data_IF_734180525826
#
_entry.id   IF_734180525826
#
_cell.length_a   1.000
_cell.length_b   1.000
_cell.length_c   1.000
_cell.angle_alpha   90.00
_cell.angle_beta   90.00
_cell.angle_gamma   90.00
#
_symmetry.space_group_name_H-M   'P 1'
#
loop_
_entity.id
_entity.type
_entity.pdbx_description
1 polymer ?
#
# COMPACT_ATOMS: atom_id res chain seq x y z
N UNK A 1 -22.89 48.80 1.55
CA UNK A 1 -23.26 47.92 2.12
C UNK A 1 -24.01 46.62 1.29
N UNK A 2 -24.77 46.64 0.54
CA UNK A 2 -25.41 45.87 0.12
C UNK A 2 -24.37 44.93 -1.15
N UNK A 3 -23.89 45.57 -1.86
CA UNK A 3 -22.57 45.67 -2.38
C UNK A 3 -21.57 44.72 -1.95
N UNK A 4 -21.11 45.43 -1.19
CA UNK A 4 -19.91 45.08 -0.09
C UNK A 4 -20.62 43.12 0.06
N UNK A 5 -21.49 43.07 0.85
CA UNK A 5 -22.34 41.72 1.16
C UNK A 5 -22.06 40.69 0.14
N UNK A 6 -22.67 41.11 -1.37
CA UNK A 6 -22.71 40.07 -2.40
C UNK A 6 -20.99 39.89 -2.84
N UNK A 7 -20.30 40.73 -2.33
CA UNK A 7 -19.18 40.26 -2.92
C UNK A 7 -18.41 39.44 -1.78
N UNK A 8 -18.61 39.32 -0.70
CA UNK A 8 -18.08 38.45 0.06
C UNK A 8 -19.03 37.43 0.16
N UNK A 9 -20.23 37.43 -0.40
CA UNK A 9 -20.86 36.04 -0.13
C UNK A 9 -20.48 35.32 -1.16
N UNK A 10 -20.30 35.88 -2.65
CA UNK A 10 -19.56 35.28 -4.01
C UNK A 10 -18.30 34.83 -3.53
N UNK A 11 -16.94 35.32 -2.70
CA UNK A 11 -15.91 34.71 -2.44
C UNK A 11 -16.10 34.03 -1.78
N UNK A 12 -17.31 33.88 -0.79
CA UNK A 12 -17.08 32.65 0.28
C UNK A 12 -18.03 31.39 -0.48
N UNK A 13 -18.86 31.51 -1.92
CA UNK A 13 -18.97 30.91 -2.63
C UNK A 13 -18.12 29.89 -3.42
N UNK A 14 -16.80 30.54 -3.84
CA UNK A 14 -16.26 30.37 -4.40
C UNK A 14 -15.00 29.44 -4.01
N UNK A 15 -14.75 30.05 -2.44
CA UNK A 15 -14.00 29.28 -1.87
C UNK A 15 -14.35 27.87 -1.33
N UNK A 16 -15.92 27.73 -0.71
CA UNK A 16 -16.68 26.37 -0.33
C UNK A 16 -16.61 26.11 -1.54
N UNK A 17 -16.88 25.96 -2.46
CA UNK A 17 -17.29 25.34 -3.75
C UNK A 17 -15.97 24.95 -4.37
N UNK A 18 -15.11 25.54 -4.55
CA UNK A 18 -13.48 25.42 -4.68
C UNK A 18 -13.38 24.11 -3.55
N UNK A 19 -13.24 24.46 -2.68
CA UNK A 19 -12.63 23.04 -1.54
C UNK A 19 -13.94 22.04 -1.91
N UNK A 20 -15.42 22.51 -2.40
CA UNK A 20 -15.57 21.04 -1.72
C UNK A 20 -15.42 19.84 -3.09
N UNK A 21 -15.08 20.81 -4.38
CA UNK A 21 -14.56 20.04 -5.81
C UNK A 21 -13.70 19.74 -5.27
N UNK A 22 -12.55 20.17 -4.91
CA UNK A 22 -10.92 19.50 -4.20
C UNK A 22 -11.40 18.20 -3.84
N UNK A 23 -12.11 18.07 -2.62
CA UNK A 23 -12.77 16.85 -1.79
C UNK A 23 -12.93 16.08 -2.59
N UNK A 24 -14.04 16.54 -3.35
CA UNK A 24 -14.43 15.46 -4.50
C UNK A 24 -13.63 14.87 -5.15
N UNK A 25 -12.78 15.71 -5.93
CA UNK A 25 -11.87 14.96 -6.88
C UNK A 25 -11.13 13.73 -5.98
N UNK A 26 -11.60 12.48 -6.94
CA UNK A 26 -11.13 11.06 -6.39
C UNK A 26 -9.52 11.25 -6.26
N UNK A 27 -8.34 11.41 -5.09
CA UNK A 27 -6.57 11.45 -5.54
C UNK A 27 -6.50 10.55 -6.78
N UNK A 28 -6.57 11.29 -7.70
CA UNK A 28 -5.85 10.36 -8.76
C UNK A 28 -4.50 9.88 -8.09
N UNK A 29 -4.63 7.96 -8.22
CA UNK A 29 -3.53 7.67 -7.69
C UNK A 29 -2.61 7.16 -8.79
N UNK A 30 -1.96 8.09 -8.58
CA UNK A 30 -0.50 8.31 -9.77
C UNK A 30 0.80 7.07 -9.61
N UNK A 31 -0.16 6.47 -8.15
CA UNK A 31 1.04 4.95 -8.33
C UNK A 31 1.48 4.23 -9.62
N UNK A 32 2.75 4.27 -10.26
CA UNK A 32 2.81 3.25 -11.19
C UNK A 32 2.65 1.51 -11.14
N UNK A 33 1.83 1.46 -10.32
CA UNK A 33 1.51 0.06 -9.82
C UNK A 33 1.30 -1.23 -11.45
N UNK A 34 0.48 -0.74 -12.29
CA UNK A 34 0.12 -1.40 -13.38
C UNK A 34 1.18 -1.85 -14.70
N UNK A 35 2.50 -1.29 -14.71
CA UNK A 35 2.97 -2.21 -15.69
C UNK A 35 3.28 -3.66 -15.02
N UNK A 36 4.46 -3.46 -13.86
CA UNK A 36 4.88 -4.36 -12.87
C UNK A 36 4.07 -5.56 -12.96
N UNK A 37 2.72 -5.33 -12.69
CA UNK A 37 1.68 -6.11 -12.09
C UNK A 37 1.33 -6.83 -13.40
N UNK A 38 1.06 -6.40 -14.46
CA UNK A 38 0.74 -6.86 -15.84
C UNK A 38 1.52 -7.89 -16.29
N UNK A 39 2.74 -7.77 -16.33
CA UNK A 39 3.85 -8.46 -16.40
C UNK A 39 4.40 -9.75 -15.55
N UNK A 40 4.46 -9.39 -14.07
CA UNK A 40 3.87 -10.65 -13.53
C UNK A 40 2.83 -11.68 -13.65
N UNK A 41 1.91 -11.10 -13.70
CA UNK A 41 0.73 -11.70 -13.81
C UNK A 41 0.61 -13.05 -15.37
N UNK A 42 1.67 -12.12 -16.24
CA UNK A 42 2.15 -13.20 -17.06
C UNK A 42 2.68 -14.26 -17.13
N UNK A 43 3.55 -13.88 -16.43
CA UNK A 43 4.92 -14.82 -15.90
C UNK A 43 4.55 -15.95 -14.83
N UNK A 44 3.04 -15.50 -14.53
CA UNK A 44 2.82 -15.97 -12.93
C UNK A 44 3.49 -16.48 -11.97
N UNK A 45 4.08 -15.26 -11.30
CA UNK A 45 4.66 -14.47 -10.35
C UNK A 45 3.69 -14.09 -9.67
N UNK A 46 2.80 -13.33 -9.84
CA UNK A 46 1.53 -12.34 -9.28
C UNK A 46 0.72 -13.53 -8.27
N UNK A 47 0.66 -12.80 -6.82
CA UNK A 47 -0.22 -13.38 -6.18
C UNK A 47 -0.82 -12.61 -5.00
N UNK A 48 -2.41 -12.56 -5.25
CA UNK A 48 -3.10 -12.06 -4.61
C UNK A 48 -3.57 -12.01 -3.05
N UNK A 49 -3.09 -11.35 -2.46
CA UNK A 49 -3.17 -11.32 -1.01
C UNK A 49 -4.24 -11.01 -0.31
N UNK A 50 -5.13 -12.04 0.03
CA UNK A 50 -6.71 -12.17 0.87
C UNK A 50 -6.31 -11.95 2.23
N UNK A 51 -5.47 -11.22 3.30
CA UNK A 51 -5.54 -11.59 4.41
C UNK A 51 -6.55 -9.92 4.76
N UNK A 52 -6.55 -9.98 6.02
CA UNK A 52 -7.24 -9.15 7.32
C UNK A 52 -6.81 -7.97 7.42
N UNK A 53 -7.56 -6.99 6.99
CA UNK A 53 -7.10 -5.43 7.91
C UNK A 53 -6.33 -5.52 9.15
N UNK A 54 -5.01 -4.82 9.05
CA UNK A 54 -4.59 -5.28 10.69
C UNK A 54 -4.18 -3.81 11.08
N UNK A 55 -4.90 -2.77 12.30
CA UNK A 55 -4.26 -1.88 12.90
C UNK A 55 -2.93 -1.81 13.34
N UNK A 56 -2.14 -0.77 13.08
CA UNK A 56 -0.72 -0.34 13.81
C UNK A 56 -0.50 1.13 13.57
N UNK A 57 -0.95 1.56 15.04
CA UNK A 57 -0.34 3.58 15.29
C UNK A 57 -1.65 3.85 14.85
N UNK A 58 -2.93 3.25 15.15
CA UNK A 58 -4.48 3.69 14.60
C UNK A 58 -5.01 3.89 13.05
N UNK A 59 -3.59 3.18 12.42
CA UNK A 59 -4.33 3.05 10.85
C UNK A 59 -4.42 1.86 10.48
N UNK A 60 -5.24 1.43 9.53
CA UNK A 60 -5.60 -0.19 8.74
C UNK A 60 -4.71 -0.17 7.77
N UNK A 61 -3.96 -0.99 7.98
CA UNK A 61 -2.51 -1.63 7.05
C UNK A 61 -3.44 -3.11 6.12
N UNK A 62 -3.24 -3.40 4.51
CA UNK A 62 -2.95 -4.25 4.13
C UNK A 62 -2.13 -4.08 3.24
N UNK A 63 -1.63 -5.92 2.65
CA UNK A 63 -1.41 -6.52 1.75
C UNK A 63 -1.86 -6.52 0.64
N UNK A 64 -1.66 -6.01 -0.38
CA UNK A 64 -3.03 -6.56 -1.53
C UNK A 64 -2.01 -7.15 -2.52
N UNK A 65 -1.16 -7.39 -3.03
CA UNK A 65 0.17 -8.53 -3.26
C UNK A 65 1.07 -8.37 -3.13
N UNK A 66 1.80 -9.85 -3.73
CA UNK A 66 3.18 -9.64 -3.60
C UNK A 66 3.43 -10.77 -4.72
N UNK A 67 4.66 -9.97 -5.55
CA UNK A 67 5.07 -10.32 -6.82
C UNK A 67 6.59 -11.10 -5.94
N UNK A 68 6.44 -12.37 -6.78
CA UNK A 68 7.45 -13.42 -6.17
C UNK A 68 8.17 -14.28 -7.87
N UNK A 69 9.16 -13.89 -7.50
CA UNK A 69 10.56 -14.85 -8.95
C UNK A 69 11.59 -14.31 -9.41
N UNK A 70 12.36 -15.21 -10.06
CA UNK A 70 13.63 -14.52 -10.23
C UNK A 70 14.48 -14.07 -8.95
N UNK A 71 14.49 -14.61 -8.29
CA UNK A 71 15.08 -14.22 -6.57
C UNK A 71 14.70 -12.85 -6.45
N UNK A 72 13.45 -12.33 -6.92
CA UNK A 72 12.71 -10.88 -6.11
C UNK A 72 11.74 -11.61 -5.86
N UNK A 73 11.43 -10.42 -4.90
CA UNK A 73 10.26 -10.46 -4.15
C UNK A 73 9.74 -8.57 -4.00
N UNK A 74 8.19 -8.36 -4.32
CA UNK A 74 7.78 -7.05 -4.28
C UNK A 74 6.37 -7.26 -3.31
N UNK A 75 6.52 -6.42 -2.49
CA UNK A 75 5.25 -6.43 -1.44
C UNK A 75 4.37 -5.59 -1.64
N UNK A 76 3.34 -5.23 -2.31
CA UNK A 76 2.44 -3.80 -2.32
C UNK A 76 1.70 -4.04 -1.60
N UNK A 77 1.50 -2.53 -0.57
CA UNK A 77 0.82 -2.79 0.93
C UNK A 77 0.18 -1.04 0.34
N UNK A 78 -1.07 -1.62 1.45
CA UNK A 78 -1.87 0.06 1.20
C UNK A 78 -2.04 0.27 2.61
N UNK A 79 -2.25 1.26 3.35
CA UNK A 79 -2.82 2.16 4.48
C UNK A 79 -3.84 2.92 3.91
N UNK A 80 -5.16 2.97 5.30
CA UNK A 80 -6.41 3.53 5.21
C UNK A 80 -5.80 4.54 6.54
N UNK A 81 -6.47 6.21 6.47
CA UNK A 81 -6.28 6.80 7.40
C UNK A 81 -6.54 8.25 7.32
N UNK A 82 -7.80 9.24 8.15
CA UNK A 82 -8.00 10.19 7.45
C UNK A 82 -6.56 11.64 7.99
N UNK A 83 -6.86 12.17 7.22
CA UNK A 83 -4.95 12.78 7.06
C UNK A 83 -3.60 12.26 7.33
N UNK A 84 -3.43 11.23 6.59
CA UNK A 84 -2.61 10.08 6.46
C UNK A 84 -1.21 10.83 6.05
N UNK A 85 -0.94 12.02 6.29
CA UNK A 85 1.24 12.34 5.91
C UNK A 85 1.82 11.07 6.23
N UNK A 86 2.94 10.99 5.81
CA UNK A 86 3.43 9.22 4.82
C UNK A 86 3.31 8.74 6.06
N UNK A 87 2.91 7.19 5.20
CA UNK A 87 1.88 6.53 6.10
C UNK A 87 2.16 4.97 6.43
N UNK A 88 2.74 4.34 5.24
CA UNK A 88 3.41 3.27 5.47
C UNK A 88 4.57 2.86 6.39
N UNK A 89 4.94 1.79 7.12
CA UNK A 89 6.30 1.65 7.71
C UNK A 89 7.08 1.81 6.97
N UNK A 90 8.68 2.92 7.42
CA UNK A 90 9.61 2.67 6.65
C UNK A 90 10.30 1.34 6.62
N UNK A 91 10.22 0.32 7.28
CA UNK A 91 10.46 -1.19 6.97
C UNK A 91 9.91 -2.05 7.41
N UNK A 92 9.90 -3.30 6.60
CA UNK A 92 9.02 -4.27 6.83
C UNK A 92 10.36 -5.30 6.40
N UNK A 93 10.42 -6.60 7.51
CA UNK A 93 10.79 -7.46 7.45
C UNK A 93 9.79 -8.43 6.82
N UNK A 94 10.47 -9.70 6.06
CA UNK A 94 9.58 -10.88 5.48
C UNK A 94 10.83 -12.29 6.34
N UNK A 95 9.71 -12.33 6.63
CA UNK A 95 10.30 -14.27 7.25
C UNK A 95 10.02 -15.37 6.50
N UNK A 96 10.80 -15.79 6.35
CA UNK A 96 10.08 -16.95 4.93
C UNK A 96 9.97 -18.51 5.97
N UNK A 97 9.28 -19.31 4.98
CA UNK A 97 9.01 -21.27 5.87
C UNK A 97 10.65 -21.14 6.31
N UNK A 98 11.76 -21.10 5.38
CA UNK A 98 12.69 -21.59 6.32
C UNK A 98 13.55 -20.50 7.66
N UNK A 99 12.81 -19.96 8.00
CA UNK A 99 12.59 -19.02 8.97
C UNK A 99 14.16 -17.94 8.90
N UNK A 100 14.11 -17.69 7.83
CA UNK A 100 15.54 -16.41 7.10
C UNK A 100 14.59 -15.37 7.24
N UNK A 101 15.07 -14.03 7.26
CA UNK A 101 14.65 -12.77 7.68
C UNK A 101 15.31 -11.87 6.74
N UNK A 102 14.52 -11.16 6.02
CA UNK A 102 14.77 -10.96 4.37
C UNK A 102 14.44 -9.34 4.72
N UNK A 103 15.38 -8.55 5.08
CA UNK A 103 15.46 -7.01 4.61
C UNK A 103 15.23 -6.27 3.39
N UNK A 104 14.06 -5.34 3.08
CA UNK A 104 14.25 -4.87 2.14
C UNK A 104 14.74 -3.76 1.68
N UNK A 105 15.36 -4.32 0.10
CA UNK A 105 16.31 -3.18 -0.51
C UNK A 105 16.00 -1.80 -0.85
N UNK A 106 14.99 -1.56 -1.13
CA UNK A 106 14.03 -0.15 -1.29
C UNK A 106 12.70 -0.11 -1.22
N UNK A 107 12.18 0.67 -1.08
CA UNK A 107 10.77 0.92 -0.96
C UNK A 107 9.88 2.35 -1.86
N UNK A 108 9.13 2.27 -2.38
CA UNK A 108 8.32 3.76 -2.90
C UNK A 108 7.25 3.80 -2.63
N UNK A 109 6.60 4.66 -1.96
CA UNK A 109 5.66 5.17 -1.60
C UNK A 109 4.40 6.12 -2.15
N UNK A 110 3.27 6.22 -2.80
CA UNK A 110 2.49 7.12 -2.71
C UNK A 110 1.36 7.65 -1.76
N UNK A 111 0.94 8.77 -1.11
CA UNK A 111 0.08 9.44 -0.31
C UNK A 111 -1.23 10.30 -0.96
N UNK A 112 -1.98 9.91 -0.85
CA UNK A 112 -3.00 10.64 -0.95
C UNK A 112 -3.63 11.13 0.80
N UNK A 113 -4.91 11.66 0.65
CA UNK A 113 -5.40 12.14 1.95
C UNK A 113 -6.04 11.23 2.81
N UNK A 114 -6.47 10.07 2.13
CA UNK A 114 -6.84 9.14 2.66
C UNK A 114 -6.66 8.14 2.94
N UNK A 115 -5.58 7.56 1.60
CA UNK A 115 -5.19 6.33 1.55
C UNK A 115 -3.02 6.63 1.26
N UNK A 116 -2.72 5.86 1.51
CA UNK A 116 -1.48 6.05 0.75
C UNK A 116 -1.09 4.20 0.80
N UNK A 117 -0.40 4.35 -0.45
CA UNK A 117 -0.36 2.62 -1.14
C UNK A 117 1.19 2.92 -1.65
N UNK A 118 2.39 1.73 -1.47
CA UNK A 118 3.31 1.34 -1.50
C UNK A 118 3.90 0.49 -2.39
N UNK A 119 4.87 0.05 -2.51
CA UNK A 119 6.04 -1.56 -2.38
C UNK A 119 7.13 -1.27 -2.05
N UNK A 120 7.32 -2.79 -1.28
CA UNK A 120 8.54 -3.11 -0.81
C UNK A 120 9.62 -3.89 -1.63
N UNK A 121 10.38 -3.65 -1.91
CA UNK A 121 10.98 -4.55 -3.50
C UNK A 121 12.36 -5.44 -2.11
N UNK A 122 12.71 -6.33 -2.22
CA UNK A 122 13.61 -7.64 -2.02
C UNK A 122 14.03 -8.53 -2.77
N UNK A 123 15.48 -8.47 -3.17
CA UNK A 123 16.70 -9.19 -3.65
C UNK A 123 17.18 -10.40 -2.96
N UNK A 124 17.26 -11.43 -3.69
CA UNK A 124 18.49 -12.74 -3.07
C UNK A 124 17.67 -13.32 -2.37
N UNK A 125 15.84 -13.48 -2.62
CA UNK A 125 14.98 -14.11 -2.05
C UNK A 125 15.42 -15.59 -2.70
N UNK A 126 15.20 -17.02 -1.56
CA UNK A 126 15.32 -18.09 -2.14
C UNK A 126 14.27 -18.37 -3.25
N UNK A 127 14.65 -19.52 -3.96
CA UNK A 127 13.34 -20.12 -4.62
C UNK A 127 12.90 -21.29 -3.93
N UNK A 128 11.56 -21.55 -4.57
CA UNK A 128 10.78 -22.62 -3.81
C UNK A 128 9.98 -22.40 -2.67
N UNK A 129 10.20 -20.67 -1.87
CA UNK A 129 9.09 -21.02 -0.74
C UNK A 129 8.04 -20.72 -0.70
N UNK A 130 7.35 -21.51 0.16
CA UNK A 130 5.66 -22.25 0.16
C UNK A 130 4.90 -20.57 0.78
N UNK A 131 5.27 -19.71 1.81
CA UNK A 131 5.01 -19.17 2.30
C UNK A 131 5.86 -17.84 2.83
N UNK A 132 5.36 -16.73 3.10
CA UNK A 132 5.93 -15.64 3.63
C UNK A 132 5.73 -15.00 5.18
N UNK A 133 5.93 -14.41 5.87
CA UNK A 133 5.20 -13.48 6.47
C UNK A 133 5.54 -11.79 6.45
N UNK A 134 4.79 -11.02 6.24
CA UNK A 134 5.52 -9.74 6.17
C UNK A 134 5.66 -9.75 7.64
N UNK A 135 6.09 -9.23 8.67
CA UNK A 135 6.54 -8.73 10.03
C UNK A 135 6.75 -7.33 9.76
N UNK A 136 6.00 -6.28 10.63
CA UNK A 136 6.84 -5.73 11.15
C UNK A 136 6.58 -4.96 13.04
N UNK A 137 7.39 -4.68 13.72
CA UNK A 137 6.73 -4.55 14.89
C UNK A 137 7.56 -2.83 15.26
N UNK A 138 7.14 -2.31 16.09
CA UNK A 138 7.75 -0.69 16.90
C UNK A 138 6.96 -0.43 17.87
N UNK A 139 7.56 -0.04 18.75
CA UNK A 139 6.80 0.72 19.93
C UNK A 139 5.79 -0.63 20.66
N UNK A 140 5.82 -1.42 20.71
CA UNK A 140 5.11 -2.35 21.23
C UNK A 140 3.73 -2.69 20.56
N UNK A 141 3.47 -2.13 19.08
CA UNK A 141 2.46 -2.51 18.50
C UNK A 141 3.60 -3.59 17.49
N UNK A 142 2.76 -4.60 16.86
CA UNK A 142 3.16 -5.14 15.62
C UNK A 142 1.65 -5.54 14.56
N UNK A 143 2.11 -5.85 13.15
CA UNK A 143 1.48 -6.16 12.06
C UNK A 143 2.05 -7.75 11.40
N UNK A 144 1.54 -8.54 11.22
CA UNK A 144 2.19 -9.73 11.00
C UNK A 144 1.08 -10.19 9.51
N UNK A 145 1.29 -10.06 8.23
CA UNK A 145 0.45 -10.86 7.65
C UNK A 145 0.79 -12.63 6.86
N UNK A 146 0.38 -13.20 6.65
CA UNK A 146 0.89 -14.48 6.49
C UNK A 146 0.70 -14.70 4.81
N UNK A 147 1.33 -14.84 4.43
CA UNK A 147 0.80 -15.29 2.69
C UNK A 147 1.21 -16.47 2.03
N UNK A 148 0.53 -17.35 1.66
CA UNK A 148 0.95 -18.58 1.06
C UNK A 148 0.74 -18.52 -0.71
N UNK A 149 2.09 -19.06 -1.58
CA UNK A 149 2.15 -19.06 -2.48
C UNK A 149 1.75 -20.64 -3.36
N UNK A 150 0.68 -21.04 -2.33
CA UNK A 150 0.45 -22.30 -2.63
C UNK A 150 -1.27 -22.41 -3.04
N UNK A 151 -2.08 -21.39 -2.70
CA UNK A 151 -2.91 -20.90 -3.08
C UNK A 151 -3.10 -20.21 -4.79
N UNK A 152 -2.42 -19.28 -4.74
CA UNK A 152 -2.38 -18.27 -6.11
C UNK A 152 -1.72 -19.05 -7.45
N UNK A 153 -1.38 -20.64 -7.36
CA UNK A 153 -1.17 -21.44 -7.96
C UNK A 153 -2.22 -21.96 -8.63
N UNK A 154 -3.90 -21.77 -7.99
CA UNK A 154 -4.91 -22.64 -8.08
C UNK A 154 -5.97 -21.69 -8.88
N UNK A 155 -5.78 -20.27 -8.56
CA UNK A 155 -6.56 -19.34 -9.42
C UNK A 155 -6.12 -19.20 -11.06
N UNK A 156 -5.67 -20.17 -11.36
CA UNK A 156 -5.33 -20.23 -12.74
C UNK A 156 -6.46 -21.39 -13.31
#
# INVERSE_FOLDING_TARGET
MRNTLRRIEWLLLVVVGGFALLLVLPAIDWFDRDPQVKEAKKQGYYYEVNADKQTFFKKKFTVDSVIYGDGKLIVYMTSEGLLSWPNLPNNIQIITDSNEVLEHQSAGASTSIFKSSGYFTFKQVPEGLKSITIFREAYGESISFPVSFEEGRESR
#
